data_IF_805062271811
#
_entry.id   IF_805062271811
#
_cell.length_a   1.000
_cell.length_b   1.000
_cell.length_c   1.000
_cell.angle_alpha   90.00
_cell.angle_beta   90.00
_cell.angle_gamma   90.00
#
_symmetry.space_group_name_H-M   'P 1'
#
loop_
_entity.id
_entity.type
_entity.pdbx_description
1 polymer ?
#
# COMPACT_ATOMS: atom_id res chain seq x y z
N UNK A 1 -16.89 8.86 -8.97
CA UNK A 1 -15.45 7.72 -9.02
C UNK A 1 -15.11 8.36 -7.80
N UNK A 2 -14.58 7.30 -7.04
CA UNK A 2 -13.70 7.03 -5.47
C UNK A 2 -12.53 6.61 -5.97
N UNK A 3 -11.02 6.89 -5.13
CA UNK A 3 -10.00 6.10 -5.09
C UNK A 3 -9.81 6.28 -3.59
N UNK A 4 -9.15 4.53 -3.18
CA UNK A 4 -8.89 4.02 -2.19
C UNK A 4 -7.43 3.71 -2.23
N UNK A 5 -6.52 4.46 -1.89
CA UNK A 5 -5.11 4.43 -1.57
C UNK A 5 -4.95 3.15 -0.57
N UNK A 6 -4.46 2.24 -0.59
CA UNK A 6 -4.25 0.95 0.93
C UNK A 6 -2.74 0.70 0.63
N UNK A 7 -2.28 1.32 1.96
CA UNK A 7 -0.56 1.70 2.25
C UNK A 7 -0.58 0.96 3.57
N UNK A 8 0.92 0.73 3.90
CA UNK A 8 1.73 0.03 4.67
C UNK A 8 2.92 -0.90 4.52
N UNK A 9 3.62 -1.57 5.43
CA UNK A 9 4.74 -2.36 5.51
C UNK A 9 4.29 -3.23 4.34
N UNK A 10 5.61 -3.58 3.88
CA UNK A 10 5.73 -5.40 3.41
C UNK A 10 4.69 -6.42 4.15
N UNK A 11 4.17 -7.35 3.96
CA UNK A 11 3.37 -8.13 4.64
C UNK A 11 2.17 -8.04 5.54
N UNK A 12 2.40 -6.75 5.32
CA UNK A 12 0.73 -5.86 6.17
C UNK A 12 -0.29 -6.73 5.83
N UNK A 13 -0.78 -7.35 4.10
CA UNK A 13 -2.06 -7.89 3.91
C UNK A 13 -2.63 -6.98 2.81
N UNK A 14 -1.94 -5.71 2.55
CA UNK A 14 -2.14 -4.74 1.75
C UNK A 14 -3.15 -5.73 0.16
N UNK A 15 -2.08 -6.07 -0.35
CA UNK A 15 -2.68 -6.77 -2.04
C UNK A 15 -3.83 -7.34 -1.52
N UNK A 16 -4.11 -8.42 -0.72
CA UNK A 16 -5.25 -9.35 -0.55
C UNK A 16 -6.21 -8.31 0.08
N UNK A 17 -6.09 -7.67 0.92
CA UNK A 17 -7.32 -6.98 1.32
C UNK A 17 -7.52 -5.68 0.07
N UNK A 18 -6.83 -5.44 -0.66
CA UNK A 18 -7.50 -4.43 -1.86
C UNK A 18 -7.81 -5.19 -2.98
N UNK A 19 -7.63 -6.45 -3.01
CA UNK A 19 -8.36 -7.30 -4.00
C UNK A 19 -9.49 -7.48 -3.69
N UNK A 20 -9.87 -8.03 -2.08
CA UNK A 20 -10.97 -8.24 -1.31
C UNK A 20 -11.67 -7.00 -1.54
N UNK A 21 -11.34 -6.14 -1.26
CA UNK A 21 -11.76 -4.11 -1.19
C UNK A 21 -12.58 -3.96 -2.86
N UNK A 22 -12.02 -4.20 -3.43
CA UNK A 22 -12.15 -4.09 -5.32
C UNK A 22 -13.41 -4.61 -5.59
N UNK A 23 -13.49 -6.10 -5.13
CA UNK A 23 -14.51 -7.41 -5.15
C UNK A 23 -15.70 -6.62 -4.87
N UNK A 24 -16.06 -5.79 -3.91
CA UNK A 24 -16.93 -4.94 -3.32
C UNK A 24 -18.03 -4.26 -4.17
N UNK A 25 -17.31 -3.73 -5.18
CA UNK A 25 -17.08 -2.62 -6.09
C UNK A 25 -17.94 -3.74 -7.61
N UNK A 26 -19.49 -3.04 -8.46
CA UNK A 26 -19.60 -3.06 -9.14
C UNK A 26 -18.88 -3.22 -10.39
N UNK A 27 -18.39 -2.15 -10.38
CA UNK A 27 -17.04 -1.70 -11.30
C UNK A 27 -16.08 -0.98 -10.90
N UNK A 28 -15.11 -2.03 -10.70
CA UNK A 28 -13.60 -1.69 -10.04
C UNK A 28 -12.60 -1.79 -10.86
N UNK A 29 -11.24 -1.55 -10.02
CA UNK A 29 -10.02 -1.73 -10.32
C UNK A 29 -8.93 -1.90 -9.33
N UNK A 30 -8.04 -3.15 -9.21
CA UNK A 30 -7.43 -3.25 -7.92
C UNK A 30 -5.88 -2.52 -8.99
N UNK A 31 -5.38 -1.45 -8.96
CA UNK A 31 -4.06 -1.10 -9.41
C UNK A 31 -3.31 -1.62 -8.15
N UNK A 32 -2.05 -2.40 -8.95
CA UNK A 32 -1.04 -2.71 -7.59
C UNK A 32 0.50 -1.62 -8.10
N UNK A 33 1.01 -0.97 -7.45
CA UNK A 33 2.21 0.12 -7.59
C UNK A 33 3.18 -1.17 -7.69
N UNK A 34 3.64 -1.98 -6.96
CA UNK A 34 4.71 -2.58 -7.26
C UNK A 34 4.47 -3.25 -8.74
N UNK A 35 3.64 -3.30 -9.59
CA UNK A 35 3.70 -4.13 -10.91
C UNK A 35 4.68 -2.77 -11.59
N UNK A 36 4.34 -1.55 -11.50
CA UNK A 36 5.37 -0.64 -12.55
C UNK A 36 6.94 -0.76 -12.08
N UNK A 37 7.21 -1.13 -11.01
CA UNK A 37 8.66 -1.15 -10.47
C UNK A 37 9.26 -2.42 -11.42
N UNK A 38 7.71 -4.02 -11.19
CA UNK A 38 8.67 -4.75 -12.26
C UNK A 38 8.52 -4.73 -13.67
N UNK A 39 8.16 -3.63 -14.29
CA UNK A 39 8.06 -2.85 -15.62
C UNK A 39 9.47 -2.98 -16.10
N UNK A 40 10.24 -2.25 -15.16
CA UNK A 40 11.91 -1.72 -15.12
C UNK A 40 12.84 -3.34 -15.74
N UNK A 41 13.15 -3.11 -16.97
CA UNK A 41 13.59 -4.97 -17.45
C UNK A 41 15.20 -4.50 -17.11
N UNK A 42 15.60 -3.06 -17.18
CA UNK A 42 17.30 -3.11 -16.73
C UNK A 42 17.25 -1.79 -16.35
N UNK A 43 18.66 -1.59 -15.34
CA UNK A 43 18.52 -0.29 -14.43
C UNK A 43 17.74 0.41 -13.47
N UNK A 44 17.24 -1.08 -13.08
CA UNK A 44 16.12 -1.18 -11.70
C UNK A 44 17.45 -0.80 -10.39
N UNK A 45 16.96 0.23 -9.92
CA UNK A 45 17.36 0.50 -8.41
C UNK A 45 16.76 -0.02 -7.22
N UNK A 46 17.31 -0.49 -6.28
CA UNK A 46 16.58 -0.88 -5.28
C UNK A 46 16.82 -0.17 -3.93
N UNK A 47 15.58 0.12 -3.13
CA UNK A 47 15.81 0.97 -1.83
C UNK A 47 16.46 -0.20 -1.20
N UNK A 48 17.64 0.38 -0.42
CA UNK A 48 18.34 0.18 0.97
C UNK A 48 17.67 0.32 1.72
N UNK A 49 18.04 -0.68 2.67
CA UNK A 49 17.33 -0.38 4.45
C UNK A 49 18.13 1.03 4.78
N UNK A 50 19.22 1.68 4.43
CA UNK A 50 19.82 2.84 4.59
C UNK A 50 19.56 3.83 3.80
N UNK A 51 20.06 5.11 3.52
CA UNK A 51 20.44 5.92 3.00
C UNK A 51 20.20 5.82 1.21
N UNK A 52 18.61 5.63 0.81
CA UNK A 52 18.92 4.78 -0.61
C UNK A 52 19.52 5.60 -1.45
N UNK A 53 20.27 5.19 -2.70
CA UNK A 53 20.63 5.99 -3.54
C UNK A 53 19.49 6.42 -4.27
N UNK A 54 19.90 7.89 -4.53
CA UNK A 54 18.72 8.99 -5.37
C UNK A 54 18.46 8.80 -6.54
N UNK A 55 19.00 7.44 -7.10
CA UNK A 55 17.91 6.70 -8.72
C UNK A 55 17.19 5.95 -7.96
N UNK A 56 17.48 4.94 -6.75
CA UNK A 56 16.08 4.36 -6.11
C UNK A 56 14.98 5.49 -5.68
N UNK A 57 15.18 6.49 -5.13
CA UNK A 57 14.35 7.19 -5.05
C UNK A 57 13.74 8.16 -6.05
N UNK A 58 14.31 8.37 -7.05
CA UNK A 58 13.83 8.96 -8.39
C UNK A 58 12.52 7.55 -9.16
N UNK A 59 13.36 6.30 -8.76
CA UNK A 59 12.59 5.47 -9.44
C UNK A 59 11.21 5.05 -8.17
N UNK A 60 11.28 5.44 -7.38
CA UNK A 60 9.88 5.14 -6.41
C UNK A 60 8.87 6.27 -6.82
N UNK A 61 9.68 7.82 -6.99
CA UNK A 61 8.77 9.03 -7.37
C UNK A 61 8.30 8.71 -8.82
N UNK A 62 8.95 8.12 -9.87
CA UNK A 62 8.16 7.52 -10.63
C UNK A 62 7.40 6.65 -10.59
N UNK A 63 7.28 5.47 -9.78
CA UNK A 63 6.86 4.42 -9.86
C UNK A 63 5.12 4.81 -9.12
N UNK A 64 5.17 6.19 -8.00
CA UNK A 64 4.13 6.26 -6.95
C UNK A 64 3.23 7.50 -8.66
N UNK A 65 3.71 8.17 -9.55
CA UNK A 65 3.31 8.97 -10.31
C UNK A 65 2.68 8.41 -11.25
N UNK A 66 3.23 7.26 -11.89
CA UNK A 66 2.28 5.98 -12.52
C UNK A 66 1.23 5.54 -11.84
N UNK A 67 1.52 5.18 -10.99
CA UNK A 67 0.08 4.28 -10.36
C UNK A 67 -1.11 5.65 -9.79
N UNK A 68 -0.46 6.95 -9.44
CA UNK A 68 -1.27 7.96 -9.66
C UNK A 68 -2.30 8.09 -11.02
N UNK A 69 -1.10 8.11 -11.97
CA UNK A 69 -2.06 8.66 -13.54
C UNK A 69 -2.80 7.31 -13.74
N UNK A 70 -2.37 6.28 -13.45
CA UNK A 70 -3.41 5.02 -14.11
C UNK A 70 -4.51 4.84 -12.67
N UNK A 71 -4.76 5.29 -11.64
CA UNK A 71 -5.59 5.50 -10.77
C UNK A 71 -6.69 6.06 -11.39
N UNK A 72 -6.36 7.42 -11.96
CA UNK A 72 -7.08 8.74 -12.39
C UNK A 72 -7.92 8.21 -13.52
N UNK A 73 -6.93 7.62 -14.32
CA UNK A 73 -7.26 7.18 -15.85
C UNK A 73 -8.02 6.09 -15.27
N UNK A 74 -8.91 4.97 -14.40
CA UNK A 74 -10.15 4.66 -14.50
C UNK A 74 -10.82 5.06 -13.86
N UNK A 75 -10.50 6.19 -12.58
CA UNK A 75 -11.48 6.67 -11.87
C UNK A 75 -12.02 7.41 -13.20
N UNK A 76 -11.53 8.45 -14.42
CA UNK A 76 -12.29 9.20 -15.25
C UNK A 76 -13.04 7.92 -16.06
N UNK A 77 -12.14 6.74 -16.46
CA UNK A 77 -13.54 5.72 -17.26
C UNK A 77 -14.67 5.47 -16.31
N UNK A 78 -14.91 5.55 -15.21
CA UNK A 78 -16.10 5.26 -14.32
C UNK A 78 -16.08 4.03 -13.55
N UNK A 79 -14.80 3.74 -13.11
CA UNK A 79 -13.97 2.58 -12.24
C UNK A 79 -14.28 3.12 -10.85
N UNK A 80 -14.61 2.26 -10.12
CA UNK A 80 -13.95 2.68 -8.37
C UNK A 80 -12.55 1.77 -8.42
N UNK A 81 -12.08 2.71 -7.82
CA UNK A 81 -10.37 2.24 -7.95
C UNK A 81 -9.48 2.05 -6.40
N UNK A 82 -8.80 0.20 -6.33
CA UNK A 82 -8.01 0.16 -5.09
C UNK A 82 -6.99 0.21 -5.64
N UNK A 83 -6.19 1.77 -4.94
CA UNK A 83 -4.53 1.32 -5.40
C UNK A 83 -4.05 1.05 -4.12
N UNK A 84 -3.17 0.06 -4.21
CA UNK A 84 -2.38 -0.25 -3.22
C UNK A 84 -1.02 -0.14 -3.77
N UNK A 85 -0.08 0.25 -2.97
CA UNK A 85 1.51 0.61 -2.81
C UNK A 85 2.11 0.23 -1.40
N UNK A 86 3.25 0.43 -1.13
CA UNK A 86 4.46 0.74 -0.23
C UNK A 86 4.48 2.47 -0.13
N UNK A 87 3.82 2.68 0.30
CA UNK A 87 3.30 4.56 0.35
C UNK A 87 4.13 5.19 1.78
N UNK A 88 4.96 5.20 2.55
CA UNK A 88 5.49 5.83 3.88
C UNK A 88 6.84 7.16 4.16
N UNK A 89 6.35 7.58 5.14
CA UNK A 89 6.79 8.93 5.51
C UNK A 89 6.14 9.90 4.47
N UNK A 90 7.16 10.72 4.10
CA UNK A 90 6.92 12.12 3.57
C UNK A 90 6.06 11.69 2.03
N UNK A 91 6.79 10.51 1.27
CA UNK A 91 6.11 9.60 0.28
C UNK A 91 4.36 9.83 0.41
N UNK A 92 3.73 9.87 1.32
CA UNK A 92 1.99 9.40 1.61
C UNK A 92 1.59 10.93 1.13
N UNK A 93 2.43 12.13 1.71
CA UNK A 93 1.88 13.22 1.29
C UNK A 93 1.75 13.32 -0.22
N UNK A 94 2.87 13.12 -0.70
CA UNK A 94 3.16 13.47 -2.07
C UNK A 94 2.34 12.74 -2.92
N UNK A 95 2.08 11.66 -2.50
CA UNK A 95 1.01 10.14 -3.43
C UNK A 95 -0.88 10.88 -3.49
N UNK A 96 -0.73 11.37 -1.90
CA UNK A 96 -2.01 12.26 -2.09
C UNK A 96 -1.98 13.41 -2.85
N UNK A 97 -1.36 14.00 -3.10
CA UNK A 97 -1.39 15.38 -3.96
C UNK A 97 -1.24 14.54 -4.96
N UNK A 98 -0.42 13.56 -5.79
CA UNK A 98 -0.49 13.20 -7.27
C UNK A 98 -1.47 12.71 -7.73
N UNK A 99 -2.47 12.53 -6.53
CA UNK A 99 -4.10 11.61 -7.36
C UNK A 99 -4.66 12.72 -7.20
N UNK A 100 -5.73 12.95 -8.40
CA UNK A 100 -6.91 13.85 -9.02
C UNK A 100 -7.77 13.92 -8.57
N UNK A 101 -8.29 12.86 -8.59
CA UNK A 101 -9.76 11.84 -8.29
C UNK A 101 -10.01 12.39 -6.47
N UNK A 102 -10.88 12.24 -6.73
CA UNK A 102 -11.93 12.97 -5.11
C UNK A 102 -13.21 12.11 -5.16
N UNK A 103 -13.97 11.70 -4.27
CA UNK A 103 -13.38 11.07 -3.08
C UNK A 103 -12.00 10.77 -3.21
N UNK A 104 -10.87 10.83 -2.04
CA UNK A 104 -9.96 9.77 -1.91
C UNK A 104 -9.93 9.57 -0.48
N UNK A 105 -9.55 7.92 -0.53
CA UNK A 105 -9.79 7.40 0.79
C UNK A 105 -8.54 7.11 1.36
N UNK A 106 -7.69 7.80 1.73
CA UNK A 106 -6.10 6.52 2.53
C UNK A 106 -6.83 5.68 3.55
N UNK A 107 -6.09 4.04 3.60
CA UNK A 107 -6.10 3.47 4.42
C UNK A 107 -4.64 2.84 4.89
N UNK A 108 -4.37 3.23 6.07
CA UNK A 108 -2.86 2.65 6.24
C UNK A 108 -3.02 1.35 7.19
N UNK A 109 -2.84 0.21 6.84
CA UNK A 109 -2.21 -1.48 7.36
C UNK A 109 -1.08 -1.01 8.34
N UNK A 110 -1.75 -0.86 9.81
CA UNK A 110 -0.39 -1.49 10.23
C UNK A 110 -0.64 -2.06 11.53
N UNK A 111 -0.50 -3.53 11.05
CA UNK A 111 -0.72 -4.82 12.00
C UNK A 111 0.46 -4.19 13.00
N UNK A 112 0.28 -4.91 13.94
CA UNK A 112 1.78 -5.20 14.62
C UNK A 112 2.93 -6.28 14.22
N UNK A 113 3.67 -5.88 14.48
CA UNK A 113 5.07 -6.65 14.08
C UNK A 113 5.06 -8.22 14.01
N UNK A 114 4.41 -8.67 14.81
CA UNK A 114 4.23 -9.79 14.94
C UNK A 114 3.42 -10.20 14.39
N UNK A 115 2.33 -9.75 13.91
CA UNK A 115 1.50 -10.99 13.35
C UNK A 115 2.06 -10.60 11.17
N UNK A 116 2.75 -9.34 11.24
CA UNK A 116 3.61 -9.39 9.71
C UNK A 116 4.51 -9.93 9.65
N UNK A 117 5.47 -10.80 10.57
CA UNK A 117 6.33 -11.76 10.87
C UNK A 117 5.47 -13.27 10.50
N UNK A 118 4.62 -13.67 11.48
CA UNK A 118 3.36 -14.22 11.44
C UNK A 118 3.29 -14.96 9.66
N UNK A 119 2.40 -13.22 9.03
CA UNK A 119 2.23 -13.29 7.75
C UNK A 119 3.01 -14.06 6.73
N UNK A 120 4.42 -13.28 7.15
CA UNK A 120 5.89 -13.64 6.11
C UNK A 120 6.04 -14.89 5.96
N UNK A 121 6.30 -15.32 7.16
CA UNK A 121 6.67 -16.51 7.22
C UNK A 121 5.53 -17.72 6.78
N UNK A 122 4.01 -17.83 6.91
CA UNK A 122 3.10 -18.60 6.52
C UNK A 122 3.31 -18.17 4.88
N UNK A 123 3.75 -17.07 4.43
CA UNK A 123 3.37 -16.69 2.50
C UNK A 123 4.78 -17.73 1.63
N UNK A 124 5.67 -17.81 3.06
CA UNK A 124 7.44 -18.47 2.61
C UNK A 124 7.03 -19.72 2.68
N UNK A 125 6.13 -20.39 3.39
CA UNK A 125 5.55 -21.60 3.32
C UNK A 125 4.88 -22.06 1.85
N UNK A 126 4.00 -21.22 1.96
CA UNK A 126 2.63 -21.43 0.88
C UNK A 126 3.53 -21.19 -0.35
N UNK A 127 4.57 -19.91 -0.88
CA UNK A 127 4.97 -19.55 -2.37
C UNK A 127 6.48 -20.07 -2.33
N UNK A 128 7.26 -19.94 -1.34
CA UNK A 128 8.56 -20.09 -1.07
C UNK A 128 8.80 -18.99 -1.36
N UNK A 129 8.03 -17.60 -0.96
CA UNK A 129 8.44 -15.83 -1.29
C UNK A 129 8.49 -15.65 0.10
N UNK A 130 9.47 -15.00 0.11
CA UNK A 130 9.93 -14.14 1.74
C UNK A 130 9.56 -12.72 1.17
N UNK A 131 8.79 -11.27 1.60
CA UNK A 131 9.16 -9.97 1.91
C UNK A 131 10.04 -9.81 2.58
N UNK A 132 10.49 -10.25 3.33
CA UNK A 132 11.79 -9.77 4.42
C UNK A 132 13.34 -11.12 4.42
N UNK A 133 14.35 -10.58 3.91
CA UNK A 133 15.55 -11.59 3.90
C UNK A 133 15.43 -12.04 5.12
N UNK A 134 15.97 -13.18 5.47
CA UNK A 134 16.29 -13.80 7.10
C UNK A 134 17.79 -12.99 7.36
N UNK A 135 17.33 -12.72 8.70
CA UNK A 135 18.33 -12.23 9.64
C UNK A 135 18.20 -10.17 9.29
N UNK A 136 17.33 -10.14 8.47
CA UNK A 136 17.30 -8.61 8.70
C UNK A 136 16.04 -8.33 9.63
N UNK A 137 16.37 -7.13 10.20
CA UNK A 137 15.25 -6.47 11.26
C UNK A 137 14.15 -5.65 10.56
N UNK A 138 14.23 -5.85 9.36
CA UNK A 138 13.24 -4.94 8.16
C UNK A 138 11.92 -5.07 8.44
N UNK A 139 11.22 -5.39 9.30
CA UNK A 139 9.80 -5.57 9.88
C UNK A 139 9.90 -4.41 10.63
N UNK A 140 10.74 -4.65 12.12
CA UNK A 140 10.79 -3.68 13.68
C UNK A 140 10.77 -2.21 12.41
N UNK A 141 12.35 -2.27 11.75
CA UNK A 141 12.09 -0.70 11.26
C UNK A 141 11.38 -0.42 10.10
N UNK A 142 10.56 -0.99 9.32
CA UNK A 142 9.89 -0.77 8.91
C UNK A 142 8.69 0.08 9.48
N UNK A 143 8.06 -1.06 10.23
CA UNK A 143 6.76 -0.74 11.69
C UNK A 143 7.60 0.42 12.03
N UNK A 144 8.99 1.08 12.41
CA UNK A 144 8.99 1.92 13.19
C UNK A 144 9.07 3.44 12.56
N UNK A 145 9.34 3.31 11.09
CA UNK A 145 9.73 4.72 9.99
C UNK A 145 8.04 4.54 9.66
N UNK A 146 7.05 3.51 9.41
CA UNK A 146 5.49 3.55 8.98
C UNK A 146 4.90 4.78 10.55
N UNK A 147 5.34 4.01 11.84
CA UNK A 147 4.52 4.82 13.29
C UNK A 147 5.16 6.40 13.23
N UNK A 148 6.62 6.66 13.22
CA UNK A 148 7.11 7.49 13.43
C UNK A 148 7.39 8.51 12.40
N UNK A 149 7.39 8.48 11.13
CA UNK A 149 8.06 9.06 9.61
C UNK A 149 6.59 9.37 9.19
N UNK A 150 5.48 8.25 9.09
CA UNK A 150 4.48 8.42 8.07
C UNK A 150 3.56 9.30 8.88
N UNK A 151 2.81 10.75 7.86
CA UNK A 151 2.15 11.40 8.28
C UNK A 151 0.48 10.74 8.86
N UNK A 152 0.10 11.04 9.98
CA UNK A 152 -1.15 10.50 10.24
C UNK A 152 -2.69 11.06 9.20
N UNK A 153 -2.72 10.23 7.79
CA UNK A 153 -3.18 10.83 6.83
C UNK A 153 -4.30 9.38 6.84
N UNK A 154 -5.26 9.69 6.52
CA UNK A 154 -6.78 8.64 6.56
C UNK A 154 -6.74 7.73 7.66
N UNK A 155 -7.69 6.68 7.14
CA UNK A 155 -7.83 5.78 8.31
C UNK A 155 -6.68 4.52 8.66
N UNK A 156 -6.19 4.34 9.54
CA UNK A 156 -4.95 3.69 10.44
C UNK A 156 -5.80 2.71 11.13
N UNK A 157 -5.64 1.16 10.47
CA UNK A 157 -6.50 -0.25 11.09
C UNK A 157 -4.96 -0.66 11.62
N UNK A 158 -5.14 -1.11 12.53
CA UNK A 158 -4.23 -2.31 13.52
C UNK A 158 -5.53 -3.60 12.92
N UNK A 159 -4.70 -4.16 11.96
CA UNK A 159 -5.16 -5.42 11.29
C UNK A 159 -4.37 -6.84 12.11
N UNK A 160 -4.12 -6.75 12.81
CA UNK A 160 -3.36 -8.08 13.63
C UNK A 160 -4.17 -9.26 13.85
N UNK A 161 -5.62 -8.87 14.41
CA UNK A 161 -6.53 -9.99 14.61
C UNK A 161 -7.79 -10.35 13.55
N UNK A 162 -7.39 -9.25 12.74
CA UNK A 162 -8.54 -9.44 11.75
C UNK A 162 -8.01 -10.24 10.70
N UNK A 163 -9.23 -11.08 9.87
CA UNK A 163 -9.57 -11.66 8.55
C UNK A 163 -9.80 -10.44 7.13
N UNK A 164 -9.22 -10.99 6.49
CA UNK A 164 -9.94 -10.23 5.34
C UNK A 164 -10.55 -9.55 5.02
N UNK A 165 -12.26 -10.22 5.58
CA UNK A 165 -13.34 -9.58 5.23
C UNK A 165 -13.77 -8.53 6.55
N UNK A 166 -13.42 -9.03 7.65
CA UNK A 166 -13.29 -8.29 8.53
C UNK A 166 -12.65 -6.67 8.44
N UNK A 167 -11.55 -7.08 8.17
CA UNK A 167 -10.73 -5.24 7.63
C UNK A 167 -11.61 -4.70 6.53
N UNK A 168 -11.89 -5.45 5.20
CA UNK A 168 -12.51 -4.56 4.33
C UNK A 168 -14.32 -4.34 4.83
N UNK A 169 -14.75 -4.61 5.82
CA UNK A 169 -16.29 -4.81 6.66
C UNK A 169 -15.95 -3.46 7.28
N UNK A 170 -14.35 -2.87 7.87
CA UNK A 170 -14.14 -2.27 8.92
C UNK A 170 -14.08 -0.65 7.74
N UNK A 171 -13.27 -0.92 6.89
CA UNK A 171 -13.14 0.04 5.77
C UNK A 171 -14.36 0.48 5.01
N UNK A 172 -14.66 -0.20 4.91
CA UNK A 172 -16.32 0.35 3.80
C UNK A 172 -17.23 1.37 4.98
N UNK A 173 -17.27 0.97 6.43
CA UNK A 173 -17.80 1.43 7.27
C UNK A 173 -17.25 2.93 7.51
N UNK A 174 -15.95 2.83 7.80
CA UNK A 174 -15.00 3.86 8.45
C UNK A 174 -15.09 4.88 7.58
N UNK A 175 -14.46 4.46 6.11
CA UNK A 175 -13.85 5.00 5.04
C UNK A 175 -14.43 6.61 4.48
N UNK A 176 -15.54 6.54 4.48
CA UNK A 176 -15.89 7.81 4.33
C UNK A 176 -16.11 8.81 4.96
N UNK A 177 -16.18 8.51 6.34
CA UNK A 177 -16.00 9.48 7.17
C UNK A 177 -14.30 9.91 8.18
N UNK A 178 -13.56 8.91 7.55
CA UNK A 178 -12.62 8.96 8.38
C UNK A 178 -11.22 8.64 7.29
N UNK A 179 -11.33 8.25 6.62
CA UNK A 179 -10.19 8.30 5.27
C UNK A 179 -9.79 9.20 4.30
N UNK A 180 -11.49 9.70 3.97
CA UNK A 180 -11.22 11.13 3.43
C UNK A 180 -10.39 12.27 3.35
N UNK A 181 -9.78 12.31 1.64
CA UNK A 181 -8.84 14.32 1.85
C UNK A 181 -8.78 14.33 0.54
#
# INVERSE_FOLDING_TARGET
MTVFLVTGIQAAGKSTVAQALAERFERSVHVRGDLFRRMVVRGRAEMGPADPPAEAIRQLRLRHALAAAAADGYADAGFTVVLQDIVLGSHLTEMVAAIRTRPLHVVVLAPRPEAVRKRDEARRADRGKTAYKPGHEGVAELDAHLRRETPRIGLWLDTSDQTVDETVEEILTRAYSEAAV
#
